data_IF_052595995631
#
_entry.id   IF_052595995631
#
_cell.length_a   1.000
_cell.length_b   1.000
_cell.length_c   1.000
_cell.angle_alpha   90.00
_cell.angle_beta   90.00
_cell.angle_gamma   90.00
#
_symmetry.space_group_name_H-M   'P 1'
#
loop_
_entity.id
_entity.type
_entity.pdbx_description
1 polymer ?
#
# COMPACT_ATOMS: atom_id res chain seq x y z
N UNK A 1 33.21 24.40 -13.87
CA UNK A 1 32.99 23.10 -14.16
C UNK A 1 33.09 22.15 -13.00
N UNK A 2 32.05 21.94 -11.84
CA UNK A 2 32.63 20.91 -11.11
C UNK A 2 32.40 19.42 -11.90
N UNK A 3 33.35 18.52 -12.34
CA UNK A 3 33.84 17.12 -12.54
C UNK A 3 32.45 16.76 -12.19
N UNK A 4 31.46 16.14 -12.74
CA UNK A 4 30.71 15.42 -12.16
C UNK A 4 31.24 13.51 -11.90
N UNK A 5 31.85 13.74 -10.51
CA UNK A 5 32.80 12.54 -10.48
C UNK A 5 31.86 11.20 -10.56
N UNK A 6 32.68 9.96 -11.12
CA UNK A 6 31.90 8.64 -11.47
C UNK A 6 31.36 7.78 -10.22
N UNK A 7 31.92 8.64 -8.85
CA UNK A 7 31.43 7.95 -7.54
C UNK A 7 29.96 8.00 -7.13
N UNK A 8 28.57 8.63 -8.32
CA UNK A 8 27.58 9.01 -8.00
C UNK A 8 27.36 7.49 -8.12
N UNK A 9 27.79 6.69 -8.93
CA UNK A 9 27.31 4.64 -9.07
C UNK A 9 27.56 4.65 -7.77
N UNK A 10 28.34 4.42 -7.36
CA UNK A 10 28.50 3.58 -6.13
C UNK A 10 27.46 4.10 -4.65
N UNK A 11 27.00 4.83 -4.82
CA UNK A 11 25.76 5.79 -3.76
C UNK A 11 24.35 5.22 -5.20
N UNK A 12 24.13 4.83 -5.60
CA UNK A 12 22.60 4.43 -6.44
C UNK A 12 22.76 3.23 -5.93
N UNK A 13 21.17 2.72 -5.61
CA UNK A 13 20.57 1.89 -5.38
C UNK A 13 20.93 0.36 -6.20
N UNK A 14 20.99 -0.50 -5.99
CA UNK A 14 21.69 -1.82 -7.31
C UNK A 14 19.77 -2.17 -8.08
N UNK A 15 20.19 -2.11 -8.91
CA UNK A 15 18.85 -2.28 -9.87
C UNK A 15 18.35 -3.45 -9.74
N UNK A 16 19.10 -5.17 -8.77
CA UNK A 16 18.76 -6.03 -8.55
C UNK A 16 17.30 -5.88 -7.59
N UNK A 17 17.76 -4.24 -6.25
CA UNK A 17 16.89 -4.27 -5.07
C UNK A 17 15.79 -3.40 -5.41
N UNK A 18 15.79 -2.37 -6.08
CA UNK A 18 15.65 -1.03 -6.38
C UNK A 18 14.26 -1.25 -7.54
N UNK A 19 13.26 -0.43 -7.16
CA UNK A 19 11.92 -0.27 -8.18
C UNK A 19 12.04 1.23 -8.35
N UNK A 20 11.46 1.32 -10.03
CA UNK A 20 11.29 2.41 -10.59
C UNK A 20 10.27 2.67 -10.67
N UNK A 21 9.52 4.10 -10.32
CA UNK A 21 8.25 4.13 -10.11
C UNK A 21 8.16 5.10 -11.58
N UNK A 22 6.87 5.41 -11.70
CA UNK A 22 6.28 6.34 -12.78
C UNK A 22 7.21 7.77 -13.04
N UNK A 23 7.07 8.50 -11.85
CA UNK A 23 7.78 9.03 -12.20
C UNK A 23 9.42 9.50 -12.32
N UNK A 24 9.78 8.64 -12.39
CA UNK A 24 11.56 8.07 -11.94
C UNK A 24 11.65 8.01 -10.14
N UNK A 25 11.13 8.35 -9.53
CA UNK A 25 11.65 7.69 -8.36
C UNK A 25 12.26 6.56 -8.24
N UNK A 26 13.44 6.26 -7.44
CA UNK A 26 13.65 5.04 -7.14
C UNK A 26 13.78 4.55 -5.82
N UNK A 27 13.13 3.75 -5.65
CA UNK A 27 13.08 2.83 -4.04
C UNK A 27 13.72 1.66 -4.08
N UNK A 28 14.79 1.82 -3.16
CA UNK A 28 15.47 0.90 -2.90
C UNK A 28 14.95 -0.32 -1.20
N UNK A 29 14.28 -1.71 -1.89
CA UNK A 29 14.07 -2.24 -1.19
C UNK A 29 14.76 -2.87 -0.08
N UNK A 30 15.90 -3.17 -0.63
CA UNK A 30 17.33 -3.20 0.75
C UNK A 30 17.29 -2.57 1.68
N UNK A 31 16.93 -0.88 1.33
CA UNK A 31 16.72 0.11 2.89
C UNK A 31 16.05 1.11 1.92
N UNK A 32 14.29 0.89 2.59
CA UNK A 32 13.26 1.43 1.94
C UNK A 32 13.27 2.97 2.64
N UNK A 33 13.05 3.72 1.57
CA UNK A 33 13.40 5.39 1.89
C UNK A 33 12.50 5.68 1.02
N UNK A 34 11.11 6.33 0.93
CA UNK A 34 10.04 6.50 0.69
C UNK A 34 10.49 8.25 0.68
N UNK A 35 11.03 9.06 0.87
CA UNK A 35 11.25 10.51 1.28
C UNK A 35 10.99 11.14 -0.33
N UNK A 36 10.53 11.63 -0.05
CA UNK A 36 10.04 12.52 -1.71
C UNK A 36 9.38 11.50 -2.83
N UNK A 37 9.07 10.56 -2.52
CA UNK A 37 7.81 9.70 -2.86
C UNK A 37 6.40 10.54 -3.61
N UNK A 38 6.55 10.66 -4.77
CA UNK A 38 5.15 11.27 -5.39
C UNK A 38 3.50 10.66 -5.27
N UNK A 39 3.00 11.15 -4.41
CA UNK A 39 1.68 10.59 -3.92
C UNK A 39 0.95 9.95 -5.64
N UNK A 40 0.83 10.36 -6.67
CA UNK A 40 0.97 10.15 -8.49
C UNK A 40 1.20 8.95 -8.07
N UNK A 41 2.34 8.44 -7.82
CA UNK A 41 3.25 7.17 -8.37
C UNK A 41 2.24 6.31 -7.76
N UNK A 42 2.20 6.23 -6.46
CA UNK A 42 1.17 5.77 -5.66
C UNK A 42 0.25 5.00 -5.82
N UNK A 43 -0.89 6.30 -6.33
CA UNK A 43 -2.10 6.40 -7.06
C UNK A 43 -2.37 5.47 -8.45
N UNK A 44 -1.18 6.32 -9.07
CA UNK A 44 -0.83 5.14 -10.94
C UNK A 44 -0.58 3.89 -10.54
N UNK A 45 0.20 3.45 -9.81
CA UNK A 45 0.65 2.22 -9.97
C UNK A 45 -0.93 1.01 -9.13
N UNK A 46 -1.34 1.75 -8.01
CA UNK A 46 -2.63 1.25 -7.39
C UNK A 46 -3.44 0.90 -8.56
N UNK A 47 -3.98 2.09 -9.09
CA UNK A 47 -5.01 2.16 -10.24
C UNK A 47 -4.90 0.87 -11.26
N UNK A 48 -3.39 1.44 -11.29
CA UNK A 48 -3.13 0.50 -12.93
C UNK A 48 -2.99 -1.80 -12.58
N UNK A 49 -3.10 -1.45 -10.61
CA UNK A 49 -2.77 -2.67 -9.82
C UNK A 49 -4.34 -3.74 -10.26
N UNK A 50 -4.11 -4.58 -10.92
CA UNK A 50 -5.74 -5.49 -11.01
C UNK A 50 -5.94 -6.53 -9.22
N UNK A 51 -7.04 -6.29 -9.37
CA UNK A 51 -7.11 -7.25 -7.54
C UNK A 51 -8.12 -8.43 -8.03
N UNK A 52 -7.88 -9.69 -7.34
CA UNK A 52 -8.13 -11.03 -8.08
C UNK A 52 -7.26 -11.34 -8.94
N UNK A 53 -6.07 -11.10 -8.66
CA UNK A 53 -5.24 -11.48 -10.16
C UNK A 53 -5.67 -10.83 -11.57
N UNK A 54 -6.63 -10.28 -11.58
CA UNK A 54 -7.26 -9.77 -13.27
C UNK A 54 -8.42 -10.83 -13.15
N UNK A 55 -9.03 -11.70 -12.60
CA UNK A 55 -9.97 -12.60 -12.81
C UNK A 55 -11.19 -12.17 -12.92
N UNK A 56 -11.44 -10.73 -11.80
CA UNK A 56 -12.83 -9.81 -12.56
C UNK A 56 -13.58 -9.85 -13.54
N UNK A 57 -14.62 -9.61 -14.15
CA UNK A 57 -15.72 -9.87 -14.83
C UNK A 57 -15.33 -8.40 -15.98
N UNK A 58 -15.09 -7.44 -15.31
CA UNK A 58 -14.12 -6.14 -15.60
C UNK A 58 -13.03 -5.73 -14.80
N UNK A 59 -11.89 -4.99 -15.47
CA UNK A 59 -10.86 -4.61 -14.48
C UNK A 59 -11.16 -3.88 -13.59
N UNK A 60 -10.84 -4.74 -12.15
CA UNK A 60 -11.08 -3.75 -10.93
C UNK A 60 -10.03 -3.36 -10.27
N UNK A 61 -9.94 -2.24 -9.69
CA UNK A 61 -7.89 -1.75 -9.57
C UNK A 61 -7.84 -2.14 -7.52
N UNK A 62 -6.89 -1.78 -7.31
CA UNK A 62 -6.43 -2.27 -6.15
C UNK A 62 -6.59 -0.35 -5.56
N UNK A 63 -7.01 0.72 -6.63
CA UNK A 63 -7.36 1.85 -6.25
C UNK A 63 -8.99 2.60 -5.81
N UNK A 64 -9.08 1.21 -6.54
CA UNK A 64 -11.19 1.13 -6.50
C UNK A 64 -11.06 0.63 -5.01
N UNK A 65 -10.61 0.15 -4.17
CA UNK A 65 -10.79 -1.07 -3.62
C UNK A 65 -10.50 -0.16 -2.59
N UNK A 66 -9.69 0.41 -2.77
CA UNK A 66 -8.60 1.42 -1.23
C UNK A 66 -9.67 2.52 -1.12
N UNK A 67 -10.68 2.94 -1.99
CA UNK A 67 -11.59 4.33 -2.56
C UNK A 67 -12.56 3.43 -1.47
N UNK A 68 -12.74 2.51 -1.78
CA UNK A 68 -14.24 1.63 -1.05
C UNK A 68 -13.87 1.57 0.56
N UNK A 69 -13.08 1.38 0.75
CA UNK A 69 -12.60 1.03 2.07
C UNK A 69 -12.48 2.26 2.96
N UNK A 70 -12.20 3.75 2.07
CA UNK A 70 -11.99 5.13 3.02
C UNK A 70 -13.57 5.17 3.10
N UNK A 71 -14.55 4.18 2.21
CA UNK A 71 -15.64 5.03 2.75
C UNK A 71 -16.79 4.09 3.89
N UNK A 72 -16.17 2.84 4.22
CA UNK A 72 -16.71 2.28 5.07
C UNK A 72 -16.40 2.42 6.26
N UNK A 73 -14.88 2.57 6.37
CA UNK A 73 -14.38 3.23 7.65
C UNK A 73 -15.20 4.50 8.67
N UNK A 74 -15.40 4.33 9.70
CA UNK A 74 -15.61 6.24 10.26
C UNK A 74 -14.61 7.00 9.76
N UNK A 75 -15.16 8.23 9.42
CA UNK A 75 -14.95 9.64 9.03
C UNK A 75 -13.22 9.73 9.36
N UNK A 76 -13.12 9.81 10.73
CA UNK A 76 -11.93 10.02 11.37
C UNK A 76 -10.49 8.94 11.09
N UNK A 77 -11.13 7.63 9.93
CA UNK A 77 -10.22 6.54 9.82
C UNK A 77 -9.80 6.43 8.55
N UNK A 78 -10.59 7.13 7.32
CA UNK A 78 -10.85 7.31 6.26
C UNK A 78 -9.50 7.55 5.41
N UNK A 79 -9.06 8.17 5.86
CA UNK A 79 -7.39 8.50 5.32
C UNK A 79 -6.88 7.35 5.61
N UNK A 80 -6.48 6.39 6.91
CA UNK A 80 -6.28 5.00 6.72
C UNK A 80 -6.34 3.89 5.73
N UNK A 81 -7.82 4.05 5.43
CA UNK A 81 -8.66 3.00 4.99
C UNK A 81 -8.25 3.27 3.39
N UNK A 82 -8.19 4.34 3.05
CA UNK A 82 -7.43 4.85 1.73
C UNK A 82 -5.70 4.41 1.59
N UNK A 83 -5.43 4.63 2.47
CA UNK A 83 -3.92 4.57 2.33
C UNK A 83 -3.55 2.72 2.89
N UNK A 84 -4.65 1.88 3.42
CA UNK A 84 -4.21 0.47 3.72
C UNK A 84 -3.22 -0.44 2.72
N UNK A 85 -3.85 -0.78 1.59
CA UNK A 85 -2.96 -1.24 0.59
C UNK A 85 -2.02 -0.54 -0.04
N UNK A 86 -1.40 0.53 0.13
CA UNK A 86 0.15 1.48 -0.25
C UNK A 86 1.12 0.47 -0.45
N UNK A 87 1.45 -0.26 -0.03
CA UNK A 87 2.38 -1.27 -0.17
C UNK A 87 2.16 -2.07 -1.17
N UNK A 88 1.02 -2.28 -1.87
CA UNK A 88 1.23 -2.92 -3.03
C UNK A 88 1.17 -2.14 -4.19
N UNK A 89 1.00 -0.85 -4.06
CA UNK A 89 2.01 -0.11 -5.12
C UNK A 89 3.63 -0.54 -5.93
N UNK A 90 4.12 -1.30 -5.10
CA UNK A 90 5.43 -1.61 -4.75
C UNK A 90 5.39 -2.94 -4.55
N UNK A 91 5.25 -3.98 -4.08
CA UNK A 91 5.20 -5.45 -3.58
C UNK A 91 3.70 -6.04 -4.73
N UNK A 92 3.41 -5.06 -5.33
CA UNK A 92 1.79 -6.02 -6.33
C UNK A 92 0.93 -6.39 -5.25
N UNK A 93 -0.18 -6.75 -5.82
CA UNK A 93 -1.24 -7.36 -4.50
C UNK A 93 -1.24 -8.87 -4.94
N UNK A 94 -1.43 -9.30 -3.99
CA UNK A 94 -0.89 -10.80 -3.77
C UNK A 94 -1.95 -11.38 -3.07
N UNK A 95 -2.92 -12.32 -3.48
CA UNK A 95 -4.23 -12.77 -3.36
C UNK A 95 -4.00 -13.51 -1.63
N UNK A 96 -4.76 -13.01 -0.86
CA UNK A 96 -4.57 -14.09 0.44
C UNK A 96 -4.13 -15.43 0.56
N UNK A 97 -4.40 -16.41 -0.57
CA UNK A 97 -3.87 -17.60 -0.07
C UNK A 97 -2.30 -17.91 -0.43
N UNK A 98 -2.32 -16.57 -1.56
CA UNK A 98 -0.87 -16.72 -1.73
C UNK A 98 0.12 -16.39 -0.81
N UNK A 99 -0.14 -15.75 -0.20
CA UNK A 99 0.22 -14.99 1.24
C UNK A 99 0.19 -15.75 2.53
N UNK A 100 -0.63 -16.78 2.58
CA UNK A 100 -0.50 -18.42 3.21
C UNK A 100 0.34 -19.15 2.65
N UNK A 101 0.16 -19.58 1.94
CA UNK A 101 1.06 -20.53 1.14
C UNK A 101 2.96 -20.41 1.21
N UNK A 102 2.72 -18.98 1.16
CA UNK A 102 4.52 -18.30 1.32
C UNK A 102 4.97 -17.92 2.38
N UNK A 103 4.14 -18.62 3.52
CA UNK A 103 3.91 -18.11 5.03
C UNK A 103 3.57 -17.01 5.24
N UNK A 104 2.85 -16.02 5.29
CA UNK A 104 2.03 -14.84 6.04
C UNK A 104 2.64 -13.73 6.77
N UNK A 105 3.28 -14.63 8.00
CA UNK A 105 4.05 -13.94 8.94
C UNK A 105 5.80 -13.86 8.34
N UNK A 106 6.05 -14.26 7.19
CA UNK A 106 7.36 -14.06 6.81
C UNK A 106 7.79 -12.72 5.87
N UNK A 107 5.86 -12.89 4.97
CA UNK A 107 5.71 -12.07 3.69
C UNK A 107 5.38 -10.62 4.79
N UNK A 108 4.62 -10.87 5.96
CA UNK A 108 4.50 -9.49 6.59
C UNK A 108 5.99 -8.34 6.97
N UNK A 109 6.75 -9.47 8.02
CA UNK A 109 8.20 -9.39 8.85
C UNK A 109 9.06 -8.60 7.13
N UNK A 110 8.80 -9.07 5.83
CA UNK A 110 9.74 -8.84 4.90
C UNK A 110 9.13 -7.39 4.32
N UNK A 111 8.05 -7.12 4.70
CA UNK A 111 7.33 -5.77 3.99
C UNK A 111 7.52 -4.54 4.83
N UNK A 112 7.49 -4.83 6.57
CA UNK A 112 7.53 -3.61 7.45
C UNK A 112 8.21 -2.92 7.40
N UNK A 113 9.47 -3.02 6.39
CA UNK A 113 10.55 -2.17 6.51
C UNK A 113 10.05 -0.85 5.44
N UNK A 114 9.70 -1.57 4.44
CA UNK A 114 8.61 -0.44 3.16
C UNK A 114 7.52 0.31 4.10
N UNK A 115 6.47 -0.47 4.75
CA UNK A 115 5.67 -0.15 5.21
C UNK A 115 5.62 0.83 5.98
N UNK A 116 6.97 0.72 6.95
CA UNK A 116 7.14 1.82 7.50
C UNK A 116 8.26 3.02 7.12
N UNK A 117 8.69 2.97 5.70
CA UNK A 117 8.70 4.18 4.85
C UNK A 117 7.80 5.00 4.23
N UNK A 118 6.59 4.23 4.06
CA UNK A 118 5.10 4.71 3.56
C UNK A 118 4.70 5.41 4.79
N UNK A 119 4.30 4.73 5.72
CA UNK A 119 3.73 5.46 7.42
C UNK A 119 4.44 7.17 7.02
N UNK A 120 5.63 6.69 7.62
CA UNK A 120 6.50 8.33 7.47
C UNK A 120 6.52 9.01 6.65
N UNK A 121 6.27 8.90 5.47
CA UNK A 121 6.18 9.75 4.21
C UNK A 121 4.62 10.38 4.27
N UNK A 122 3.58 9.31 4.43
CA UNK A 122 2.22 9.40 3.85
C UNK A 122 1.77 9.66 5.14
N UNK A 123 1.98 9.58 6.56
CA UNK A 123 0.90 9.54 7.91
C UNK A 123 0.27 9.06 8.03
N UNK A 124 -0.10 7.82 7.80
CA UNK A 124 -1.29 6.79 7.44
C UNK A 124 -0.83 5.78 8.78
N UNK A 125 -1.98 5.05 9.77
CA UNK A 125 -1.72 3.93 10.80
C UNK A 125 -2.18 3.06 10.19
N UNK A 126 -1.30 2.14 9.94
CA UNK A 126 -1.94 0.42 9.76
C UNK A 126 -1.99 -0.55 11.34
N UNK A 127 -2.62 -1.52 10.69
CA UNK A 127 -3.22 -2.85 11.63
C UNK A 127 -4.14 -2.39 12.63
N UNK A 128 -5.49 -0.96 11.62
CA UNK A 128 -6.50 -0.76 12.98
C UNK A 128 -7.74 -1.89 12.37
N UNK A 129 -8.05 -1.95 12.92
CA UNK A 129 -9.29 -3.51 13.47
C UNK A 129 -10.33 -3.05 12.83
N UNK A 130 -11.24 -1.63 12.60
CA UNK A 130 -11.92 -1.00 11.62
C UNK A 130 -11.37 -1.12 10.29
N UNK A 131 -10.40 -0.90 9.58
CA UNK A 131 -10.39 -0.64 8.33
C UNK A 131 -9.77 -2.34 7.58
N UNK A 132 -9.66 -3.35 9.02
CA UNK A 132 -9.53 -4.30 8.26
C UNK A 132 -10.94 -5.17 8.03
N UNK A 133 -11.62 -4.70 8.91
CA UNK A 133 -13.49 -4.98 9.11
C UNK A 133 -13.67 -4.29 7.95
N UNK A 134 -13.54 -3.53 7.75
CA UNK A 134 -13.68 -2.69 6.08
C UNK A 134 -13.35 -3.37 4.63
N UNK A 135 -11.87 -4.20 4.70
CA UNK A 135 -11.17 -4.63 3.86
C UNK A 135 -12.17 -5.81 3.37
N UNK A 136 -12.30 -6.57 4.77
CA UNK A 136 -13.10 -8.02 4.51
C UNK A 136 -15.03 -7.54 3.29
N UNK A 137 -15.50 -6.57 4.23
CA UNK A 137 -16.71 -5.79 3.52
C UNK A 137 -16.47 -5.56 1.89
N UNK A 138 -15.29 -5.24 1.96
CA UNK A 138 -15.14 -4.73 0.47
C UNK A 138 -14.72 -6.20 -0.44
N UNK A 139 -13.88 -6.95 0.28
CA UNK A 139 -13.80 -7.90 -0.73
C UNK A 139 -15.06 -8.80 -1.19
N UNK A 140 -15.83 -9.12 0.44
CA UNK A 140 -17.25 -9.45 -0.33
C UNK A 140 -17.97 -9.44 -1.09
N UNK A 141 -18.14 -7.47 -0.92
CA UNK A 141 -19.23 -6.87 -2.45
C UNK A 141 -18.19 -7.15 -3.64
N UNK A 142 -17.13 -7.23 -3.97
CA UNK A 142 -16.41 -7.98 -4.92
C UNK A 142 -16.62 -9.06 -5.44
N UNK A 143 -16.46 -10.00 -4.67
CA UNK A 143 -17.13 -11.47 -4.52
C UNK A 143 -18.46 -11.17 -5.34
N UNK A 144 -19.54 -10.90 -4.99
CA UNK A 144 -20.86 -10.77 -5.44
C UNK A 144 -21.03 -10.28 -6.38
N UNK A 145 -20.63 -9.03 -6.74
CA UNK A 145 -20.66 -8.22 -8.09
C UNK A 145 -19.35 -8.53 -8.80
N UNK A 146 -18.31 -8.51 -9.14
CA UNK A 146 -17.68 -8.72 -10.22
C UNK A 146 -17.10 -10.70 -10.38
N UNK A 147 -17.06 -11.40 -9.18
CA UNK A 147 -16.38 -13.22 -9.52
C UNK A 147 -17.72 -13.57 -9.79
N UNK A 148 -17.67 -14.89 -10.92
CA UNK A 148 -18.28 -15.76 -11.07
C UNK A 148 -18.98 -16.56 -9.64
N UNK A 149 -19.75 -17.66 -9.43
CA UNK A 149 -20.10 -18.25 -8.62
C UNK A 149 -19.14 -19.06 -8.60
N UNK A 150 -18.31 -19.60 -7.50
CA UNK A 150 -16.94 -20.68 -7.38
C UNK A 150 -17.23 -21.93 -6.19
N UNK A 151 -16.83 -23.30 -6.70
CA UNK A 151 -16.99 -23.88 -5.89
C UNK A 151 -15.85 -23.84 -4.32
N UNK A 152 -15.94 -23.13 -3.58
CA UNK A 152 -15.43 -22.46 -2.59
C UNK A 152 -15.69 -22.30 -1.22
N UNK A 153 -15.46 -22.49 -0.12
CA UNK A 153 -16.38 -21.81 1.16
C UNK A 153 -15.57 -20.83 1.61
N UNK A 154 -16.48 -19.66 1.40
CA UNK A 154 -15.60 -18.26 1.87
C UNK A 154 -15.50 -17.95 3.35
N UNK A 155 -16.51 -18.46 4.59
CA UNK A 155 -16.50 -19.04 5.72
C UNK A 155 -16.77 -17.96 6.54
N UNK A 156 -15.55 -17.12 6.39
CA UNK A 156 -15.55 -15.47 7.40
C UNK A 156 -15.70 -14.41 6.86
N UNK A 157 -16.28 -14.32 5.73
CA UNK A 157 -16.42 -13.05 4.74
C UNK A 157 -17.63 -12.22 5.80
N UNK A 158 -17.82 -11.12 5.84
CA UNK A 158 -18.91 -10.44 6.42
C UNK A 158 -19.98 -10.59 5.28
N UNK A 159 -21.06 -9.72 5.76
CA UNK A 159 -22.20 -9.33 4.21
C UNK A 159 -21.73 -8.69 3.32
N UNK A 160 -21.91 -8.49 2.57
CA UNK A 160 -21.55 -6.89 0.98
C UNK A 160 -21.94 -5.83 1.64
N UNK A 161 -21.65 -4.81 1.21
CA UNK A 161 -22.27 -3.76 1.15
C UNK A 161 -23.09 -3.76 0.42
N UNK A 162 -23.83 -2.99 0.62
CA UNK A 162 -25.44 -3.07 -0.33
C UNK A 162 -25.60 -2.65 -1.31
N UNK A 163 -24.92 -1.29 -1.67
CA UNK A 163 -24.90 -0.59 -3.01
C UNK A 163 -23.84 -1.99 -4.26
N UNK A 164 -24.31 -1.91 -5.32
CA UNK A 164 -23.11 -2.66 -6.16
C UNK A 164 -22.11 -1.95 -6.88
N UNK A 165 -20.75 -2.63 -6.89
CA UNK A 165 -19.86 -2.17 -7.55
C UNK A 165 -20.14 -2.13 -9.23
N UNK A 166 -19.49 -0.86 -9.60
CA UNK A 166 -19.59 -0.58 -10.97
C UNK A 166 -18.09 -0.09 -11.48
N UNK A 167 -17.11 -0.77 -12.05
CA UNK A 167 -15.80 -0.85 -11.78
C UNK A 167 -15.96 0.38 -13.30
N UNK A 168 -14.78 1.58 -12.88
CA UNK A 168 -14.32 2.13 -13.65
C UNK A 168 -13.13 2.60 -14.80
N UNK A 169 -12.59 1.62 -14.65
CA UNK A 169 -10.87 1.45 -15.62
C UNK A 169 -9.97 2.34 -14.91
N UNK A 170 -8.39 1.74 -15.18
CA UNK A 170 -7.77 2.28 -14.60
C UNK A 170 -7.38 4.06 -14.16
N UNK A 171 -7.52 4.76 -15.51
CA UNK A 171 -7.84 6.04 -15.48
C UNK A 171 -8.67 6.98 -14.52
N UNK A 172 -10.02 6.16 -14.33
CA UNK A 172 -10.86 7.00 -13.42
C UNK A 172 -10.67 6.43 -11.98
N UNK A 173 -9.94 5.10 -12.07
CA UNK A 173 -9.71 5.14 -10.87
C UNK A 173 -8.47 5.74 -9.94
N UNK A 174 -7.84 6.09 -11.26
CA UNK A 174 -6.69 6.87 -10.57
C UNK A 174 -7.16 8.30 -10.06
N UNK A 175 -8.04 9.41 -10.43
CA UNK A 175 -8.84 10.38 -10.63
C UNK A 175 -9.17 10.27 -9.44
N UNK A 176 -10.41 9.11 -8.86
CA UNK A 176 -11.15 8.61 -7.62
C UNK A 176 -10.01 8.63 -6.44
N UNK A 177 -9.00 7.52 -6.96
CA UNK A 177 -7.75 7.76 -5.15
C UNK A 177 -7.43 9.48 -4.96
N UNK A 178 -7.01 10.37 -6.52
CA UNK A 178 -6.22 11.64 -6.35
C UNK A 178 -7.90 12.30 -5.54
N UNK A 179 -8.43 12.26 -5.94
CA UNK A 179 -9.85 13.27 -5.22
C UNK A 179 -10.07 12.73 -4.15
N UNK A 180 -10.06 11.50 -4.03
CA UNK A 180 -10.46 11.16 -2.16
C UNK A 180 -8.98 11.38 -1.21
N UNK A 181 -7.81 11.11 -2.10
CA UNK A 181 -6.65 11.85 -1.25
C UNK A 181 -6.84 13.30 -0.62
N UNK A 182 -7.01 14.35 -2.00
CA UNK A 182 -7.11 15.16 -1.35
C UNK A 182 -8.26 15.88 -0.24
N UNK A 183 -9.34 15.29 -0.29
CA UNK A 183 -10.19 15.18 0.87
C UNK A 183 -9.78 14.99 1.71
N UNK A 184 -8.75 13.77 1.86
CA UNK A 184 -8.75 13.44 3.25
C UNK A 184 -7.09 13.67 3.66
N UNK A 185 -6.39 14.28 2.88
CA UNK A 185 -4.98 14.43 3.20
C UNK A 185 -4.23 15.33 4.84
N UNK A 186 -6.09 15.77 5.00
CA UNK A 186 -5.48 16.61 6.31
C UNK A 186 -5.49 16.15 7.74
N UNK A 187 -6.78 14.79 7.44
CA UNK A 187 -6.31 13.48 8.47
C UNK A 187 -4.90 13.37 8.47
N UNK A 188 -4.10 13.20 8.24
CA UNK A 188 -2.65 12.64 7.91
C UNK A 188 -2.17 13.47 9.14
N UNK A 189 -1.52 12.15 9.88
CA UNK A 189 -0.65 12.22 10.96
C UNK A 189 0.45 12.81 10.78
N UNK A 190 0.83 14.08 11.38
CA UNK A 190 2.25 14.38 11.13
C UNK A 190 3.00 13.69 11.83
N UNK A 191 4.36 13.75 10.38
CA UNK A 191 5.72 12.37 11.11
C UNK A 191 6.28 13.19 12.43
N UNK A 192 6.06 12.64 13.42
CA UNK A 192 6.15 12.65 14.95
C UNK A 192 8.22 12.89 14.91
N UNK A 193 8.39 12.78 15.69
CA UNK A 193 9.75 13.72 15.75
C UNK A 193 10.74 12.01 15.45
N UNK A 194 11.32 12.00 14.71
CA UNK A 194 12.42 10.65 14.64
C UNK A 194 12.99 10.65 15.98
N UNK A 195 12.43 8.81 16.37
CA UNK A 195 12.93 8.88 17.29
C UNK A 195 14.64 8.48 17.42
N UNK A 196 15.13 9.73 18.33
CA UNK A 196 16.96 9.71 18.29
C UNK A 196 17.25 8.40 18.83
N UNK A 197 17.73 7.83 17.79
CA UNK A 197 18.64 6.62 18.11
C UNK A 197 19.24 6.51 19.25
N UNK A 198 19.03 5.64 20.16
CA UNK A 198 19.62 5.68 21.06
C UNK A 198 21.15 5.46 21.46
N UNK A 199 22.32 6.45 21.09
CA UNK A 199 23.79 6.27 21.07
C UNK A 199 23.90 5.08 22.04
N UNK A 200 24.35 3.96 21.67
CA UNK A 200 24.92 2.64 21.74
C UNK A 200 26.07 3.48 22.69
N UNK A 201 26.28 3.70 24.06
CA UNK A 201 27.50 3.50 25.09
C UNK A 201 28.73 2.46 24.64
N UNK A 202 29.53 2.38 23.96
CA UNK A 202 29.84 1.19 23.91
C UNK A 202 31.06 1.03 25.17
N UNK A 203 30.64 0.26 25.95
CA UNK A 203 31.37 -0.05 27.33
C UNK A 203 32.60 -0.67 26.56
N UNK A 204 33.60 -0.17 26.78
CA UNK A 204 35.34 -0.49 26.73
C UNK A 204 35.34 -1.48 27.75
N UNK A 205 35.44 -3.14 27.80
CA UNK A 205 35.92 -3.72 28.69
C UNK A 205 37.21 -3.88 28.78
N UNK A 206 38.29 -3.57 29.32
CA UNK A 206 39.53 -3.30 29.78
C UNK A 206 39.50 -4.68 30.35
N UNK A 207 39.86 -6.27 30.50
CA UNK A 207 40.78 -6.57 30.95
C UNK A 207 41.46 -8.28 30.37
#
# INVERSE_FOLDING_TARGET
MPTAYQLDLLMKPSGRTAILTASGFVLDLASPDATGLPVEDVARALAYQPRWCGATSQFYSVAEHSVMVSHLVPEALAYDGLWHDCVESISGDWPSPLKVHLGREEVKRKLAPLEAAFQRRFGYRADLPEVKAADLVAMATELRDLLPPAWMDWGHLPDPHPAPIRPVGPERAYSLFMERYEELKHLAALPGPAAKGRGGTRRRTAR
#
